data_IF_731083607795
#
_entry.id   IF_731083607795
#
_cell.length_a   1.000
_cell.length_b   1.000
_cell.length_c   1.000
_cell.angle_alpha   90.00
_cell.angle_beta   90.00
_cell.angle_gamma   90.00
#
_symmetry.space_group_name_H-M   'P 1'
#
loop_
_entity.id
_entity.type
_entity.pdbx_description
1 polymer ?
#
# COMPACT_ATOMS: atom_id res chain seq x y z
N UNK A 1 -3.68 -3.05 11.56
CA UNK A 1 -2.88 -2.05 10.60
C UNK A 1 -1.98 -1.52 11.00
N UNK A 2 -2.47 -0.19 11.57
CA UNK A 2 -1.32 0.70 11.93
C UNK A 2 -0.30 0.54 12.53
N UNK A 3 0.89 0.98 12.18
CA UNK A 3 2.39 0.72 12.46
C UNK A 3 3.58 1.28 12.05
N UNK A 4 4.57 0.19 11.98
CA UNK A 4 5.79 0.38 11.63
C UNK A 4 6.02 -1.09 10.85
N UNK A 5 6.31 -1.29 9.44
CA UNK A 5 6.35 -2.84 9.41
C UNK A 5 7.73 -2.63 8.42
N UNK A 6 8.80 -3.37 9.05
CA UNK A 6 10.17 -3.32 8.72
C UNK A 6 10.31 -4.93 7.74
N UNK A 7 11.62 -4.78 7.26
CA UNK A 7 12.18 -6.34 6.61
C UNK A 7 13.00 -6.60 7.64
N UNK A 8 13.04 -8.14 7.90
CA UNK A 8 14.52 -8.37 9.36
C UNK A 8 15.80 -7.70 9.03
N UNK A 9 15.83 -7.33 7.68
CA UNK A 9 17.50 -6.78 7.63
C UNK A 9 17.21 -5.11 7.60
N UNK A 10 16.13 -4.50 7.85
CA UNK A 10 15.72 -2.93 7.92
C UNK A 10 16.08 -2.28 6.51
N UNK A 11 16.24 -2.58 5.23
CA UNK A 11 16.29 -2.40 4.08
C UNK A 11 15.44 -1.55 3.49
N UNK A 12 13.99 -1.98 3.63
CA UNK A 12 12.90 -1.15 3.99
C UNK A 12 11.29 -1.44 4.88
N UNK A 13 11.05 0.07 4.67
CA UNK A 13 9.70 -0.15 6.00
C UNK A 13 9.19 0.98 5.06
N UNK A 14 7.68 0.01 5.77
CA UNK A 14 6.90 0.75 5.59
C UNK A 14 5.72 1.21 6.75
N UNK A 15 5.22 2.38 7.00
CA UNK A 15 4.75 3.21 7.93
C UNK A 15 3.54 3.52 7.28
N UNK A 16 2.16 2.38 8.11
CA UNK A 16 1.00 2.94 7.92
C UNK A 16 0.27 3.96 9.12
N UNK A 17 0.20 4.99 8.91
CA UNK A 17 -0.90 5.71 10.27
C UNK A 17 -1.96 5.94 9.83
N UNK A 18 -3.05 6.42 11.00
CA UNK A 18 -4.25 6.30 10.82
C UNK A 18 -4.20 7.77 11.02
N UNK A 19 -5.37 8.82 9.90
CA UNK A 19 -5.25 9.78 10.71
C UNK A 19 -6.84 10.46 9.91
N UNK A 20 -7.45 10.31 11.11
CA UNK A 20 -9.21 10.47 11.02
C UNK A 20 -9.86 9.51 10.43
N UNK A 21 -10.28 9.53 9.45
CA UNK A 21 -11.09 8.49 8.81
C UNK A 21 -9.97 7.48 7.43
N UNK A 22 -8.90 8.27 7.31
CA UNK A 22 -8.17 7.52 6.63
C UNK A 22 -6.65 7.52 7.22
N UNK A 23 -5.92 6.61 6.07
CA UNK A 23 -4.27 6.28 5.87
C UNK A 23 -3.74 6.68 5.31
N UNK A 24 -2.46 7.07 6.52
CA UNK A 24 -1.07 7.70 5.31
C UNK A 24 0.28 6.59 5.55
N UNK A 25 0.55 6.48 4.11
CA UNK A 25 1.19 5.44 3.69
C UNK A 25 2.87 6.30 3.22
N UNK A 26 3.96 5.70 4.12
CA UNK A 26 5.31 5.93 3.91
C UNK A 26 5.96 4.78 3.51
N UNK A 27 6.64 4.86 2.23
CA UNK A 27 7.81 3.58 2.61
C UNK A 27 8.75 4.29 2.59
N UNK A 28 9.93 3.90 2.91
CA UNK A 28 11.46 3.62 3.22
C UNK A 28 12.21 3.31 2.85
N UNK A 29 13.38 3.54 1.64
CA UNK A 29 14.04 2.30 1.27
C UNK A 29 15.25 2.40 1.04
N UNK A 30 15.94 1.37 0.82
CA UNK A 30 17.73 1.55 -0.20
C UNK A 30 17.07 2.41 -1.57
N UNK A 31 16.27 1.75 -2.39
CA UNK A 31 15.65 2.00 -3.64
C UNK A 31 14.28 3.30 -3.73
N UNK A 32 14.98 4.24 -4.59
CA UNK A 32 13.69 5.38 -4.60
C UNK A 32 12.88 4.90 -5.47
N UNK A 33 12.71 3.87 -6.35
CA UNK A 33 11.82 3.67 -7.09
C UNK A 33 10.61 2.11 -6.63
N UNK A 34 11.17 2.23 -5.83
CA UNK A 34 9.78 1.23 -4.75
C UNK A 34 8.97 1.97 -3.89
N UNK A 35 9.75 3.77 -3.42
CA UNK A 35 9.07 4.01 -2.84
C UNK A 35 7.40 4.89 -2.84
N UNK A 36 6.91 4.59 -2.09
CA UNK A 36 5.42 5.21 -2.24
C UNK A 36 5.56 6.05 -1.24
N UNK A 37 4.35 7.39 -1.75
CA UNK A 37 3.91 8.19 -0.26
C UNK A 37 2.61 8.62 -0.60
N UNK A 38 1.54 8.40 0.16
CA UNK A 38 -0.09 8.33 -0.43
C UNK A 38 -0.80 8.28 1.05
N UNK A 39 -2.53 7.98 0.88
CA UNK A 39 -3.07 8.45 1.40
C UNK A 39 -4.26 7.44 0.37
N UNK A 40 -4.60 6.33 1.88
CA UNK A 40 -6.23 5.74 1.62
C UNK A 40 -7.23 6.10 2.18
N UNK A 41 -8.09 6.55 1.05
CA UNK A 41 -9.43 6.94 1.99
C UNK A 41 -10.38 6.26 1.36
N UNK A 42 -11.88 7.00 2.07
CA UNK A 42 -12.90 6.79 1.73
C UNK A 42 -13.54 7.69 0.56
N UNK A 43 -14.17 7.68 -0.05
CA UNK A 43 -14.90 8.89 -0.98
C UNK A 43 -15.75 8.45 -1.74
N UNK A 44 -17.08 8.37 -0.93
CA UNK A 44 -18.45 8.01 -1.50
C UNK A 44 -18.61 6.65 -1.15
N UNK A 45 -18.76 5.99 -2.08
CA UNK A 45 -19.05 4.10 -1.95
C UNK A 45 -17.63 3.48 -2.04
N UNK A 46 -16.39 4.10 -2.65
CA UNK A 46 -15.10 3.78 -3.05
C UNK A 46 -14.09 3.84 -2.02
N UNK A 47 -13.34 2.93 -1.81
CA UNK A 47 -11.95 3.56 -0.98
C UNK A 47 -11.03 3.62 -2.15
N UNK A 48 -10.37 4.77 -1.85
CA UNK A 48 -9.70 5.67 -2.89
C UNK A 48 -7.87 5.43 -2.12
N UNK A 49 -7.09 4.95 -3.28
CA UNK A 49 -5.45 5.13 -2.46
C UNK A 49 -5.18 6.45 -3.93
N UNK A 50 -4.31 7.76 -3.02
CA UNK A 50 -3.96 8.57 -3.71
C UNK A 50 -2.51 8.46 -3.47
N UNK A 51 -1.60 7.84 -4.85
CA UNK A 51 -0.26 7.97 -4.09
C UNK A 51 0.99 8.31 -5.50
N UNK A 52 2.07 8.72 -5.07
CA UNK A 52 3.16 9.06 -5.55
C UNK A 52 4.42 8.22 -5.63
N UNK A 53 4.30 7.98 -6.73
CA UNK A 53 5.86 7.18 -7.04
C UNK A 53 7.06 8.13 -7.94
N UNK A 54 8.26 8.17 -6.33
CA UNK A 54 9.22 8.71 -7.39
C UNK A 54 9.24 10.14 -8.72
N UNK A 55 7.92 10.51 -8.55
CA UNK A 55 8.00 11.82 -9.38
C UNK A 55 6.26 12.29 -8.94
N UNK A 56 6.03 13.52 -9.79
CA UNK A 56 4.59 14.16 -9.30
C UNK A 56 3.44 13.00 -9.69
N UNK A 57 3.42 11.98 -10.02
CA UNK A 57 2.23 11.46 -10.65
C UNK A 57 1.31 10.51 -9.39
N UNK A 58 0.29 11.21 -8.96
CA UNK A 58 -1.19 11.22 -7.75
C UNK A 58 -1.68 9.92 -8.89
N UNK A 59 -1.41 8.35 -8.63
CA UNK A 59 -1.84 7.71 -8.72
C UNK A 59 -3.74 7.54 -7.99
N UNK A 60 -4.47 7.37 -8.28
CA UNK A 60 -5.52 7.33 -7.76
C UNK A 60 -6.17 5.81 -8.21
N UNK A 61 -6.67 5.03 -7.32
CA UNK A 61 -7.15 3.82 -7.44
C UNK A 61 -8.35 3.47 -6.39
N UNK A 62 -9.28 2.99 -7.27
CA UNK A 62 -10.83 2.60 -6.53
C UNK A 62 -11.18 1.64 -6.12
N UNK A 63 -11.72 0.79 -5.11
CA UNK A 63 -11.97 -0.33 -4.93
C UNK A 63 -13.48 0.00 -4.37
N UNK A 64 -14.81 -0.59 -4.89
CA UNK A 64 -15.99 -0.65 -4.90
C UNK A 64 -16.39 -1.03 -3.62
N UNK A 65 -15.69 -1.32 -2.21
CA UNK A 65 -15.86 -1.48 -0.91
C UNK A 65 -15.66 -0.52 0.20
N UNK A 66 -16.74 -0.74 1.50
CA UNK A 66 -15.30 -0.24 2.53
C UNK A 66 -15.10 -1.05 3.43
N UNK A 67 -13.65 -0.56 3.97
CA UNK A 67 -12.67 -1.23 4.58
C UNK A 67 -13.14 -2.19 5.46
N UNK A 68 -14.73 -2.33 6.21
CA UNK A 68 -15.45 -2.35 7.25
C UNK A 68 -15.90 -3.85 7.03
N UNK A 69 -15.59 -4.14 5.80
CA UNK A 69 -16.19 -5.91 5.36
C UNK A 69 -15.47 -6.89 5.43
N UNK A 70 -13.53 -6.35 5.56
CA UNK A 70 -13.12 -7.03 5.20
C UNK A 70 -12.40 -8.29 6.33
N UNK A 71 -12.20 -9.26 6.15
CA UNK A 71 -12.16 -10.85 6.82
C UNK A 71 -10.72 -10.58 7.16
N UNK A 72 -10.84 -11.82 8.34
CA UNK A 72 -9.37 -12.29 9.39
C UNK A 72 -8.53 -12.17 8.16
N UNK A 73 -8.24 -12.25 7.31
CA UNK A 73 -7.12 -12.29 5.96
C UNK A 73 -7.59 -10.49 5.55
N UNK A 74 -6.70 -9.36 5.98
CA UNK A 74 -7.15 -8.08 5.10
C UNK A 74 -5.82 -7.94 3.63
N UNK A 75 -6.75 -8.24 2.97
CA UNK A 75 -5.76 -7.79 1.34
C UNK A 75 -6.49 -6.88 0.92
N UNK A 76 -5.64 -5.58 0.95
CA UNK A 76 -5.80 -4.44 0.03
C UNK A 76 -5.28 -4.13 -1.30
N UNK A 77 -5.77 -4.85 -2.21
CA UNK A 77 -5.67 -4.35 -3.59
C UNK A 77 -6.53 -3.44 -4.19
N UNK A 78 -5.26 -2.24 -5.20
CA UNK A 78 -5.29 -1.03 -6.05
C UNK A 78 -4.67 -2.23 -7.36
N UNK A 79 -5.44 -1.86 -8.51
CA UNK A 79 -5.52 -1.93 -9.52
C UNK A 79 -5.77 -0.82 -10.40
N UNK A 80 -5.00 -0.63 -11.54
CA UNK A 80 -5.64 0.31 -12.79
C UNK A 80 -5.17 -0.32 -14.23
N UNK A 81 -5.48 -0.64 -14.97
CA UNK A 81 -6.13 -1.30 -15.69
C UNK A 81 -5.12 -0.54 -17.01
N UNK A 82 -5.29 0.61 -16.82
CA UNK A 82 -4.84 0.71 -18.92
C UNK A 82 -2.89 1.06 -18.41
N UNK A 83 -2.83 0.89 -17.33
CA UNK A 83 -1.14 0.83 -17.28
C UNK A 83 -0.88 -0.23 -16.24
N UNK A 84 -1.43 -1.11 -16.45
CA UNK A 84 -1.57 -2.66 -15.75
C UNK A 84 0.06 -2.80 -14.43
N UNK A 85 -0.46 -1.85 -13.41
CA UNK A 85 -0.14 -1.03 -12.27
C UNK A 85 -1.02 -1.78 -11.12
N UNK A 86 -0.42 -2.09 -10.79
CA UNK A 86 -0.94 -3.17 -8.99
C UNK A 86 -0.26 -2.27 -7.64
N UNK A 87 -0.64 -1.80 -6.81
CA UNK A 87 -0.34 -2.32 -5.06
C UNK A 87 -1.16 -3.10 -4.59
N UNK A 88 -0.57 -3.87 -3.31
CA UNK A 88 -1.47 -4.79 -2.65
C UNK A 88 -0.73 -4.31 -1.42
N UNK A 89 -1.47 -4.77 -0.56
CA UNK A 89 -0.94 -4.75 0.59
C UNK A 89 -1.72 -6.14 1.27
N UNK A 90 -1.39 -7.25 2.11
CA UNK A 90 -1.35 -8.36 2.55
C UNK A 90 -1.36 -8.24 3.79
N UNK A 91 -2.47 -8.32 4.90
CA UNK A 91 -2.32 -8.16 6.47
C UNK A 91 -2.40 -9.85 6.94
N UNK A 92 -1.72 -10.70 7.88
CA UNK A 92 -1.39 -11.30 8.36
C UNK A 92 -1.26 -11.29 9.70
N UNK A 93 -1.73 -11.37 10.76
CA UNK A 93 -1.35 -10.80 12.29
C UNK A 93 -0.46 -9.56 12.13
N UNK A 94 0.99 -9.98 12.48
CA UNK A 94 1.77 -9.36 12.67
C UNK A 94 2.79 -8.89 11.79
N UNK A 95 2.18 -9.72 10.11
CA UNK A 95 3.21 -9.63 8.90
C UNK A 95 2.04 -8.87 7.88
N UNK A 96 2.95 -7.93 7.28
CA UNK A 96 2.31 -7.53 5.72
C UNK A 96 3.36 -7.74 4.63
N UNK A 97 3.11 -8.44 3.53
CA UNK A 97 3.37 -8.71 2.28
C UNK A 97 2.99 -7.23 1.55
N UNK A 98 3.93 -6.32 0.99
CA UNK A 98 3.81 -5.60 0.22
C UNK A 98 4.40 -5.99 -1.16
N UNK A 99 3.33 -5.97 -2.64
CA UNK A 99 3.68 -5.74 -3.67
C UNK A 99 3.09 -4.66 -4.46
N UNK A 100 4.56 -4.39 -5.49
CA UNK A 100 4.12 -3.38 -6.68
C UNK A 100 4.16 -3.86 -7.78
N UNK A 101 4.02 -4.28 -9.10
CA UNK A 101 3.45 -4.36 -10.26
C UNK A 101 3.16 -3.36 -11.24
N UNK A 102 4.01 -3.42 -11.96
CA UNK A 102 4.01 -1.82 -12.99
C UNK A 102 4.50 -2.42 -14.30
N UNK A 103 3.32 -2.00 -15.42
CA UNK A 103 3.36 -2.77 -16.55
C UNK A 103 3.43 -4.58 -16.86
N UNK A 104 2.39 -4.74 -16.21
CA UNK A 104 2.39 -6.47 -15.61
C UNK A 104 3.38 -6.98 -15.00
N UNK A 105 4.51 -6.03 -14.82
CA UNK A 105 6.29 -7.29 -14.17
C UNK A 105 6.05 -6.88 -12.27
N UNK A 106 5.97 -7.80 -11.86
CA UNK A 106 6.21 -7.57 -10.40
C UNK A 106 7.79 -6.83 -9.90
N UNK A 107 8.09 -5.41 -9.87
CA UNK A 107 9.10 -4.40 -9.71
C UNK A 107 9.53 -4.51 -8.52
N UNK A 108 8.53 -4.78 -7.37
CA UNK A 108 8.63 -5.06 -5.86
C UNK A 108 8.25 -6.07 -5.13
N UNK A 109 8.50 -6.63 -4.35
CA UNK A 109 7.88 -7.65 -3.10
C UNK A 109 8.55 -7.71 -2.03
N UNK A 110 7.76 -7.32 -0.83
CA UNK A 110 8.52 -7.16 0.19
C UNK A 110 7.88 -7.94 1.37
N UNK A 111 8.35 -8.62 2.32
CA UNK A 111 7.92 -9.23 3.84
C UNK A 111 8.47 -8.72 4.86
N UNK A 112 7.53 -8.10 5.28
CA UNK A 112 7.24 -6.91 6.71
C UNK A 112 6.77 -7.50 8.25
N UNK A 113 7.44 -7.37 8.85
CA UNK A 113 7.46 -7.67 10.08
C UNK A 113 7.24 -6.66 10.90
N UNK A 114 5.90 -6.30 11.63
CA UNK A 114 5.14 -5.31 12.68
C UNK A 114 6.65 -5.25 14.10
N UNK A 115 7.37 -3.76 13.85
CA UNK A 115 8.12 -3.47 14.86
C UNK A 115 7.41 -2.92 16.57
#
# INVERSE_FOLDING_TARGET
MTGIYKTVEGEFELELRKHGYNFVINTKGISSLSQIYGLIGVAGKNLELHLSMGLPNILTFSWPHALEKASSRQEILFTESDENLSVSFNFEGNSLIFKLIVGGQQKAKYFLQKS
#
